data_IF_286745215025
#
_entry.id   IF_286745215025
#
_cell.length_a   1.000
_cell.length_b   1.000
_cell.length_c   1.000
_cell.angle_alpha   90.00
_cell.angle_beta   90.00
_cell.angle_gamma   90.00
#
_symmetry.space_group_name_H-M   'P 1'
#
loop_
_entity.id
_entity.type
_entity.pdbx_description
1 polymer ?
#
# COMPACT_ATOMS: atom_id res chain seq x y z
N UNK A 1 82.96 14.24 -41.65
CA UNK A 1 81.63 14.92 -41.81
C UNK A 1 80.43 14.31 -41.58
N UNK A 2 80.10 14.11 -39.71
CA UNK A 2 79.35 12.96 -39.36
C UNK A 2 77.87 13.47 -38.50
N UNK A 3 77.79 14.61 -38.41
CA UNK A 3 76.97 15.25 -37.64
C UNK A 3 75.86 15.67 -38.46
N UNK A 4 75.86 16.09 -39.42
CA UNK A 4 74.56 16.66 -40.47
C UNK A 4 73.78 15.15 -40.53
N UNK A 5 73.96 13.62 -40.94
CA UNK A 5 73.64 13.26 -41.10
C UNK A 5 72.37 12.55 -39.88
N UNK A 6 72.93 13.02 -39.13
CA UNK A 6 72.15 12.57 -37.39
C UNK A 6 70.72 13.60 -37.09
N UNK A 7 71.24 14.76 -37.30
CA UNK A 7 69.91 15.62 -37.74
C UNK A 7 68.98 15.73 -38.96
N UNK A 8 69.18 14.82 -39.97
CA UNK A 8 68.80 14.27 -40.62
C UNK A 8 67.76 13.41 -40.37
N UNK A 9 68.04 12.37 -40.06
CA UNK A 9 67.42 11.19 -39.37
C UNK A 9 66.57 11.38 -38.30
N UNK A 10 66.47 12.93 -37.45
CA UNK A 10 65.36 12.62 -36.22
C UNK A 10 64.21 13.52 -36.97
N UNK A 11 64.57 14.49 -38.16
CA UNK A 11 63.67 14.63 -38.56
C UNK A 11 62.82 13.88 -39.93
N UNK A 12 63.67 12.99 -40.30
CA UNK A 12 62.63 12.03 -40.90
C UNK A 12 61.51 11.11 -40.14
N UNK A 13 62.37 10.71 -39.25
CA UNK A 13 61.45 9.93 -38.18
C UNK A 13 60.34 10.74 -37.48
N UNK A 14 60.37 11.88 -37.52
CA UNK A 14 59.20 12.83 -37.03
C UNK A 14 58.53 12.82 -37.61
N UNK A 15 58.49 12.97 -39.12
CA UNK A 15 57.96 13.26 -40.33
C UNK A 15 57.10 11.71 -40.81
N UNK A 16 57.70 10.37 -40.20
CA UNK A 16 56.66 9.49 -40.69
C UNK A 16 55.84 9.22 -39.53
N UNK A 17 55.91 10.08 -38.34
CA UNK A 17 54.69 9.92 -36.84
C UNK A 17 53.90 10.58 -37.16
N UNK A 18 54.07 11.66 -38.11
CA UNK A 18 53.17 12.94 -38.77
C UNK A 18 52.06 12.25 -39.74
N UNK A 19 53.00 11.17 -40.73
CA UNK A 19 51.92 10.99 -41.77
C UNK A 19 50.82 9.44 -41.45
N UNK A 20 51.40 8.79 -40.08
CA UNK A 20 50.61 7.35 -39.72
C UNK A 20 49.17 7.92 -39.23
N UNK A 21 49.31 9.50 -38.90
CA UNK A 21 47.77 9.30 -38.29
C UNK A 21 46.46 9.63 -38.52
N UNK A 22 47.08 9.65 -40.11
CA UNK A 22 46.10 10.32 -41.46
C UNK A 22 45.05 8.76 -41.55
N UNK A 23 45.61 7.29 -41.33
CA UNK A 23 45.26 6.17 -41.98
C UNK A 23 44.81 5.51 -41.39
N UNK A 24 43.55 5.70 -40.07
CA UNK A 24 42.58 4.82 -39.29
C UNK A 24 41.42 4.92 -39.88
N UNK A 25 40.78 4.18 -40.71
CA UNK A 25 39.92 3.94 -40.95
C UNK A 25 38.20 4.59 -41.40
N UNK A 26 37.29 4.42 -42.37
CA UNK A 26 36.36 4.54 -42.66
C UNK A 26 35.88 5.90 -43.10
N UNK A 27 35.56 5.40 -44.77
CA UNK A 27 34.76 6.56 -45.62
C UNK A 27 33.68 7.10 -44.97
N UNK A 28 33.80 8.47 -44.96
CA UNK A 28 32.12 9.16 -44.70
C UNK A 28 32.23 10.16 -46.01
N UNK A 29 30.81 10.12 -46.38
CA UNK A 29 30.63 11.84 -47.52
C UNK A 29 31.05 12.52 -46.72
N UNK A 30 32.18 13.74 -46.87
CA UNK A 30 31.75 15.03 -46.17
C UNK A 30 30.49 15.59 -46.85
N UNK A 31 29.06 15.85 -45.94
CA UNK A 31 28.28 16.50 -47.06
C UNK A 31 28.83 18.08 -46.66
N UNK A 32 29.27 18.54 -47.04
CA UNK A 32 29.32 20.12 -46.80
C UNK A 32 27.85 20.60 -46.21
N UNK A 33 27.89 20.94 -44.76
CA UNK A 33 26.81 21.70 -44.12
C UNK A 33 26.31 22.77 -44.84
N UNK A 34 25.23 22.96 -45.91
CA UNK A 34 24.49 24.32 -45.98
C UNK A 34 24.37 24.77 -44.53
N UNK A 35 24.60 26.31 -44.19
CA UNK A 35 23.62 26.89 -43.77
C UNK A 35 22.59 27.03 -43.87
N UNK A 36 21.45 26.90 -43.06
CA UNK A 36 20.02 27.00 -43.33
C UNK A 36 19.81 25.77 -44.42
N UNK A 37 19.72 24.24 -43.57
CA UNK A 37 18.82 23.28 -43.53
C UNK A 37 18.00 23.20 -42.21
N UNK A 38 16.61 23.75 -41.87
CA UNK A 38 15.28 24.20 -41.28
C UNK A 38 15.43 22.69 -40.31
N UNK A 39 15.80 22.70 -39.23
CA UNK A 39 16.20 21.65 -38.32
C UNK A 39 15.02 20.92 -37.75
N UNK A 40 14.25 20.42 -38.76
CA UNK A 40 13.06 19.77 -38.35
C UNK A 40 12.98 19.55 -37.11
N UNK A 41 11.70 19.72 -36.21
CA UNK A 41 10.80 19.45 -34.75
C UNK A 41 11.30 17.69 -34.13
N UNK A 42 12.48 17.81 -33.63
CA UNK A 42 13.22 16.83 -33.09
C UNK A 42 12.00 15.99 -32.25
N UNK A 43 12.16 14.52 -32.05
CA UNK A 43 11.03 13.94 -31.48
C UNK A 43 9.97 14.11 -31.41
N UNK A 44 8.99 13.23 -32.01
CA UNK A 44 7.37 13.66 -31.62
C UNK A 44 6.43 14.83 -32.47
N UNK A 45 7.29 15.47 -32.68
CA UNK A 45 6.44 17.10 -32.40
C UNK A 45 6.43 17.02 -34.33
N UNK A 46 5.04 18.16 -34.53
CA UNK A 46 4.89 18.71 -35.72
C UNK A 46 5.49 20.01 -36.29
N UNK A 47 4.83 20.57 -35.32
CA UNK A 47 5.71 22.42 -35.55
C UNK A 47 6.15 22.58 -34.15
N UNK A 48 7.08 23.47 -34.53
CA UNK A 48 8.06 23.49 -32.81
C UNK A 48 8.59 25.21 -33.35
N UNK A 49 9.17 25.85 -31.71
CA UNK A 49 10.08 26.87 -31.57
C UNK A 49 11.01 26.94 -30.35
N UNK A 50 12.12 27.83 -31.00
CA UNK A 50 12.97 27.47 -29.88
C UNK A 50 13.01 28.09 -28.46
N UNK A 51 11.96 28.99 -28.22
CA UNK A 51 11.81 29.45 -27.31
C UNK A 51 10.72 28.77 -26.19
N UNK A 52 9.41 28.58 -26.72
CA UNK A 52 8.30 27.38 -26.33
C UNK A 52 8.59 26.10 -26.64
N UNK A 53 9.13 25.57 -27.21
CA UNK A 53 9.46 23.59 -27.42
C UNK A 53 8.39 23.67 -28.79
N UNK A 54 7.84 22.26 -28.32
CA UNK A 54 6.52 22.48 -29.61
C UNK A 54 5.47 22.64 -29.31
N UNK A 55 4.79 23.01 -30.45
CA UNK A 55 3.71 23.77 -30.47
C UNK A 55 2.37 22.81 -31.49
N UNK A 56 2.69 21.73 -31.65
CA UNK A 56 2.06 20.74 -31.98
C UNK A 56 2.42 19.19 -32.67
N UNK A 57 1.84 18.00 -32.28
CA UNK A 57 2.37 16.99 -31.56
C UNK A 57 1.93 16.45 -33.11
N UNK A 58 3.03 15.13 -33.30
CA UNK A 58 2.66 14.28 -34.42
C UNK A 58 1.35 13.56 -33.93
N UNK A 59 0.83 12.85 -34.89
CA UNK A 59 -0.67 11.85 -34.45
C UNK A 59 -0.13 10.94 -33.58
N UNK A 60 -1.53 10.77 -32.59
CA UNK A 60 -1.34 9.43 -31.47
C UNK A 60 -0.49 10.02 -30.11
N UNK A 61 0.80 10.98 -30.40
CA UNK A 61 0.87 11.18 -29.18
C UNK A 61 -0.02 12.61 -28.40
N UNK A 62 0.12 12.94 -27.16
CA UNK A 62 0.15 13.81 -26.50
C UNK A 62 0.42 15.18 -25.95
N UNK A 63 0.28 16.12 -26.25
CA UNK A 63 0.93 17.66 -25.92
C UNK A 63 1.02 17.31 -23.99
N UNK A 64 1.75 18.01 -23.66
CA UNK A 64 1.95 18.64 -22.56
C UNK A 64 2.82 19.43 -22.36
N UNK A 65 2.55 20.76 -21.34
CA UNK A 65 3.19 22.00 -21.00
C UNK A 65 3.93 21.67 -19.68
N UNK A 66 5.36 21.75 -19.76
CA UNK A 66 6.21 21.56 -18.98
C UNK A 66 6.63 22.45 -18.51
N UNK A 67 6.45 23.06 -16.92
CA UNK A 67 7.51 24.19 -16.54
C UNK A 67 8.87 24.43 -15.92
N UNK A 68 9.52 24.81 -16.50
CA UNK A 68 10.89 24.90 -16.07
C UNK A 68 11.41 26.29 -15.58
N UNK A 69 11.10 26.54 -14.20
CA UNK A 69 11.25 27.78 -13.69
C UNK A 69 10.22 28.47 -14.15
N UNK A 70 10.82 29.68 -14.60
CA UNK A 70 9.54 31.12 -15.40
C UNK A 70 9.19 30.11 -16.65
N UNK A 71 9.80 29.58 -17.40
CA UNK A 71 9.42 28.95 -18.68
C UNK A 71 8.81 28.50 -18.86
N UNK A 72 7.42 27.97 -19.79
CA UNK A 72 6.82 27.28 -20.34
C UNK A 72 6.86 26.59 -21.32
N UNK A 73 7.18 25.15 -22.15
CA UNK A 73 7.58 24.65 -22.75
C UNK A 73 6.61 23.34 -23.35
N UNK A 74 5.88 23.34 -24.96
CA UNK A 74 5.59 22.27 -25.26
C UNK A 74 6.25 21.18 -25.17
N UNK A 75 5.49 20.05 -24.84
CA UNK A 75 6.81 18.49 -25.16
C UNK A 75 5.75 17.66 -25.78
N UNK A 76 5.88 16.85 -26.21
CA UNK A 76 4.86 15.49 -27.04
C UNK A 76 5.38 14.21 -26.19
N UNK A 77 4.51 13.45 -25.62
CA UNK A 77 4.47 12.37 -25.19
C UNK A 77 3.91 11.66 -25.16
N UNK A 78 4.43 9.88 -25.53
CA UNK A 78 3.65 8.69 -26.00
C UNK A 78 2.26 8.60 -24.88
N UNK A 79 2.75 8.62 -23.56
CA UNK A 79 1.92 8.19 -22.99
C UNK A 79 1.69 9.60 -21.52
N UNK A 80 0.81 9.90 -20.81
CA UNK A 80 0.94 10.95 -20.19
C UNK A 80 1.49 10.35 -18.71
N UNK A 81 1.93 11.90 -17.77
CA UNK A 81 2.87 11.46 -16.67
C UNK A 81 1.90 11.08 -15.43
N UNK A 82 2.52 10.69 -14.16
CA UNK A 82 1.84 10.41 -13.21
C UNK A 82 0.95 11.95 -12.63
N UNK A 83 -0.14 11.70 -12.29
CA UNK A 83 -1.30 12.07 -12.08
C UNK A 83 -1.90 13.54 -13.16
N UNK A 84 -1.68 12.92 -14.31
CA UNK A 84 -2.03 13.56 -15.59
C UNK A 84 -2.90 12.44 -16.43
N UNK A 85 -3.64 12.42 -17.07
CA UNK A 85 -5.00 11.33 -18.39
C UNK A 85 -5.01 11.84 -19.16
N UNK A 86 -4.75 11.04 -20.34
CA UNK A 86 -4.70 11.97 -21.76
C UNK A 86 -6.47 12.00 -21.94
N UNK A 87 -6.47 13.18 -22.75
CA UNK A 87 -7.78 13.61 -23.43
C UNK A 87 -7.32 13.72 -24.83
N UNK A 88 -8.40 12.97 -25.66
CA UNK A 88 -8.42 13.23 -27.44
C UNK A 88 -9.44 14.53 -27.76
N UNK A 89 -9.01 15.17 -28.14
CA UNK A 89 -9.83 16.29 -29.04
C UNK A 89 -9.80 16.12 -30.55
N UNK A 90 -10.66 16.70 -31.36
CA UNK A 90 -10.59 16.49 -32.52
C UNK A 90 -9.04 16.77 -33.14
N UNK A 91 -8.62 18.05 -32.62
CA UNK A 91 -7.19 19.02 -33.07
C UNK A 91 -6.04 18.76 -32.60
N UNK A 92 -5.88 17.79 -31.27
CA UNK A 92 -5.31 17.66 -30.67
C UNK A 92 -4.66 16.36 -29.38
N UNK A 93 -4.17 15.40 -29.06
CA UNK A 93 -4.69 14.53 -27.74
C UNK A 93 -3.57 15.74 -26.56
N UNK A 94 -4.19 15.86 -25.88
CA UNK A 94 -3.76 16.90 -24.32
C UNK A 94 -4.01 15.81 -23.55
N UNK A 95 -2.89 16.27 -22.40
CA UNK A 95 -2.43 15.80 -20.80
C UNK A 95 -3.24 16.56 -19.88
N UNK A 96 -4.28 16.04 -19.33
CA UNK A 96 -5.17 16.63 -18.25
C UNK A 96 -5.13 16.54 -17.33
N UNK A 97 -4.59 17.20 -15.92
CA UNK A 97 -4.70 16.82 -14.98
C UNK A 97 -5.64 15.94 -13.94
N UNK A 98 -5.34 14.88 -12.87
CA UNK A 98 -6.45 14.38 -12.52
C UNK A 98 -6.74 15.63 -11.61
N UNK A 99 -8.00 15.09 -10.75
CA UNK A 99 -8.65 15.46 -9.74
C UNK A 99 -7.52 15.78 -8.64
N UNK A 100 -7.49 16.79 -7.15
CA UNK A 100 -7.11 17.14 -6.37
C UNK A 100 -6.97 15.98 -5.13
N UNK A 101 -7.70 15.13 -5.31
CA UNK A 101 -8.17 13.77 -4.37
C UNK A 101 -7.34 12.43 -4.99
N UNK A 102 -7.17 12.57 -6.06
CA UNK A 102 -6.64 11.13 -6.91
C UNK A 102 -4.61 11.53 -7.28
N UNK A 103 -5.09 10.32 -7.36
CA UNK A 103 -3.00 10.49 -7.78
C UNK A 103 -3.10 10.02 -9.34
N UNK A 104 -4.29 8.58 -9.20
CA UNK A 104 -4.12 8.04 -10.29
C UNK A 104 -5.51 7.97 -11.20
N UNK A 105 -5.65 8.67 -12.75
CA UNK A 105 -6.95 8.80 -12.98
C UNK A 105 -6.60 7.98 -14.38
N UNK A 106 -8.01 7.45 -14.59
CA UNK A 106 -8.05 6.70 -16.35
C UNK A 106 -9.15 7.72 -17.37
N UNK A 107 -9.87 8.91 -16.69
CA UNK A 107 -10.51 9.81 -16.92
C UNK A 107 -10.97 10.96 -16.29
N UNK A 108 -11.52 12.06 -16.14
CA UNK A 108 -12.26 12.96 -15.68
C UNK A 108 -12.59 12.12 -14.15
N UNK A 109 -13.51 11.34 -14.29
CA UNK A 109 -14.64 10.88 -13.07
C UNK A 109 -14.10 9.55 -12.68
N UNK A 110 -13.07 9.10 -13.32
CA UNK A 110 -13.10 7.58 -12.85
C UNK A 110 -11.11 7.50 -11.88
N UNK A 111 -11.03 7.65 -11.24
CA UNK A 111 -9.95 7.63 -10.55
C UNK A 111 -9.44 5.78 -10.32
N UNK A 112 -7.64 5.57 -10.12
CA UNK A 112 -7.50 4.59 -9.88
C UNK A 112 -6.74 4.33 -9.15
N UNK A 113 -6.48 5.52 -8.37
CA UNK A 113 -5.63 5.18 -7.43
C UNK A 113 -5.68 6.44 -6.50
N UNK A 114 -6.21 6.96 -5.25
CA UNK A 114 -6.68 7.67 -4.55
C UNK A 114 -5.42 8.25 -4.07
N UNK A 115 -5.24 9.58 -3.36
CA UNK A 115 -4.28 10.19 -2.34
C UNK A 115 -4.11 9.99 -0.91
N UNK A 116 -3.07 9.33 -0.03
CA UNK A 116 -3.17 9.38 1.30
C UNK A 116 -4.08 10.07 2.28
N UNK A 117 -5.09 9.53 2.67
CA UNK A 117 -6.22 10.08 3.64
C UNK A 117 -7.79 9.79 2.77
N UNK A 118 -7.49 9.84 1.31
CA UNK A 118 -8.66 8.96 0.77
C UNK A 118 -8.99 7.65 0.68
N UNK A 119 -9.70 7.05 0.33
CA UNK A 119 -10.69 5.58 0.38
C UNK A 119 -11.28 5.73 -0.94
N UNK A 120 -10.95 4.66 -1.68
CA UNK A 120 -11.17 4.57 -3.40
C UNK A 120 -12.72 4.04 -3.35
N UNK A 121 -13.54 4.20 -3.94
CA UNK A 121 -15.16 3.62 -4.28
C UNK A 121 -15.57 3.82 -5.29
N UNK A 122 -15.93 3.08 -6.37
CA UNK A 122 -16.73 3.29 -7.75
C UNK A 122 -15.70 4.19 -8.58
N UNK A 123 -14.57 4.38 -8.43
CA UNK A 123 -13.53 5.63 -9.25
C UNK A 123 -14.02 6.62 -8.63
N UNK A 124 -14.61 7.06 -7.06
CA UNK A 124 -14.21 8.19 -6.47
C UNK A 124 -13.42 8.12 -5.54
N UNK A 125 -12.60 8.95 -5.20
CA UNK A 125 -11.73 9.19 -3.40
C UNK A 125 -12.96 9.86 -3.05
N UNK A 126 -12.69 9.79 -1.98
CA UNK A 126 -13.60 9.61 -0.54
C UNK A 126 -13.23 9.61 0.90
N UNK A 127 -13.19 11.00 1.58
CA UNK A 127 -12.27 10.85 2.79
C UNK A 127 -13.09 10.05 3.92
N UNK A 128 -14.84 9.76 4.08
CA UNK A 128 -15.02 8.67 4.44
C UNK A 128 -15.72 7.88 3.89
N UNK A 129 -16.20 6.29 3.68
CA UNK A 129 -16.85 5.26 3.40
C UNK A 129 -18.24 5.41 3.07
N UNK A 130 -19.16 5.75 2.36
CA UNK A 130 -20.92 5.52 2.15
C UNK A 130 -21.55 4.26 3.42
N UNK A 131 -22.44 5.02 3.66
CA UNK A 131 -23.06 3.68 4.57
C UNK A 131 -22.71 2.00 3.99
N UNK A 132 -23.27 0.89 4.76
CA UNK A 132 -23.05 -0.32 4.34
C UNK A 132 -21.42 -0.50 4.11
N UNK A 133 -20.77 0.38 3.88
CA UNK A 133 -19.08 -0.05 3.47
C UNK A 133 -18.19 0.67 5.40
N UNK A 134 -17.04 0.07 5.09
CA UNK A 134 -16.14 0.36 5.82
C UNK A 134 -14.36 0.66 5.31
N UNK A 135 -14.28 1.24 5.66
CA UNK A 135 -12.30 1.49 4.88
C UNK A 135 -11.45 0.75 5.59
N UNK A 136 -10.64 0.26 4.46
CA UNK A 136 -9.56 -0.64 4.67
C UNK A 136 -8.55 -0.11 4.62
N UNK A 137 -7.55 0.16 5.77
CA UNK A 137 -6.46 1.00 5.54
C UNK A 137 -5.48 0.31 4.65
N UNK A 138 -5.55 -1.08 4.84
CA UNK A 138 -4.41 -1.49 3.92
C UNK A 138 -4.34 -1.18 2.15
N UNK A 139 -5.50 -1.12 1.97
CA UNK A 139 -5.56 -0.99 0.21
C UNK A 139 -6.19 0.20 0.08
N UNK A 140 -6.38 1.61 1.13
CA UNK A 140 -7.10 2.97 1.16
C UNK A 140 -8.37 2.57 -0.07
N UNK A 141 -9.44 1.46 0.15
CA UNK A 141 -10.54 1.53 -0.34
C UNK A 141 -11.30 1.22 0.57
N UNK A 142 -12.90 1.49 0.29
CA UNK A 142 -14.24 1.40 0.73
C UNK A 142 -14.47 -0.41 0.44
N UNK A 143 -14.59 -1.07 1.46
CA UNK A 143 -14.87 -2.41 1.19
C UNK A 143 -16.01 -2.82 1.79
N UNK A 144 -16.93 -3.79 1.54
CA UNK A 144 -18.43 -3.73 2.30
C UNK A 144 -18.20 -4.45 3.56
N UNK A 145 -19.02 -4.34 4.59
CA UNK A 145 -19.10 -4.82 6.04
C UNK A 145 -19.26 -6.30 5.95
N UNK A 146 -18.58 -7.39 6.04
CA UNK A 146 -18.75 -8.68 6.27
C UNK A 146 -19.11 -8.98 7.37
N UNK A 147 -20.37 -9.74 7.59
CA UNK A 147 -20.71 -9.93 9.27
C UNK A 147 -19.82 -11.22 9.58
N UNK A 148 -20.35 -11.80 10.71
CA UNK A 148 -19.90 -13.56 10.54
C UNK A 148 -21.04 -14.31 10.77
N UNK A 149 -20.66 -15.26 9.88
CA UNK A 149 -21.57 -16.39 9.32
C UNK A 149 -21.09 -17.37 9.63
N UNK A 150 -21.77 -18.66 10.42
CA UNK A 150 -21.78 -19.57 11.07
C UNK A 150 -22.05 -20.86 9.85
N UNK A 151 -21.55 -22.29 10.00
CA UNK A 151 -22.29 -23.21 9.42
C UNK A 151 -23.36 -23.56 9.99
N UNK A 152 -24.11 -24.59 8.89
CA UNK A 152 -25.50 -25.87 10.02
C UNK A 152 -25.00 -26.24 11.26
N UNK A 153 -25.34 -26.36 11.90
CA UNK A 153 -24.70 -27.63 13.05
C UNK A 153 -25.01 -28.24 12.80
N UNK A 154 -23.81 -29.18 13.40
CA UNK A 154 -23.41 -30.81 13.60
C UNK A 154 -24.65 -31.55 14.29
N UNK A 155 -25.39 -32.43 13.84
CA UNK A 155 -25.75 -33.26 14.96
C UNK A 155 -25.69 -33.47 16.40
N UNK A 156 -26.46 -33.81 17.01
CA UNK A 156 -26.35 -33.52 18.37
C UNK A 156 -25.25 -35.31 18.78
N UNK A 157 -24.56 -34.50 19.32
CA UNK A 157 -23.61 -35.26 19.21
C UNK A 157 -24.18 -36.90 20.55
N UNK A 158 -23.72 -37.81 21.15
CA UNK A 158 -24.37 -38.56 22.28
C UNK A 158 -24.19 -37.93 23.29
N UNK A 159 -25.12 -38.30 24.14
CA UNK A 159 -25.45 -38.04 25.21
C UNK A 159 -24.89 -38.77 26.71
N UNK A 160 -23.75 -37.95 27.07
CA UNK A 160 -22.78 -38.52 28.22
C UNK A 160 -23.38 -37.58 29.49
N UNK A 161 -22.22 -38.34 30.20
CA UNK A 161 -21.88 -37.86 31.56
C UNK A 161 -20.90 -38.32 32.25
N UNK A 162 -19.91 -37.25 32.71
CA UNK A 162 -18.69 -36.99 32.90
C UNK A 162 -17.75 -37.80 32.27
N UNK A 163 -17.99 -37.58 31.13
CA UNK A 163 -17.18 -38.36 29.58
C UNK A 163 -17.31 -39.61 29.21
N UNK A 164 -18.63 -40.52 30.19
CA UNK A 164 -19.35 -41.91 29.61
C UNK A 164 -20.18 -41.59 28.46
N UNK A 165 -20.78 -42.84 28.46
CA UNK A 165 -22.11 -42.58 27.55
C UNK A 165 -23.13 -43.81 28.07
N UNK A 166 -22.71 -44.77 29.25
CA UNK A 166 -23.58 -45.38 29.68
C UNK A 166 -23.72 -45.40 31.65
N UNK A 167 -24.31 -45.85 32.22
CA UNK A 167 -24.35 -45.64 33.65
C UNK A 167 -25.14 -44.89 34.30
N UNK A 168 -25.71 -43.79 33.87
CA UNK A 168 -26.41 -42.90 34.07
C UNK A 168 -27.88 -42.59 33.07
N UNK A 169 -28.92 -42.09 33.85
CA UNK A 169 -30.65 -41.29 33.23
C UNK A 169 -30.59 -40.64 32.85
N UNK A 170 -29.70 -39.68 33.48
CA UNK A 170 -29.68 -37.99 33.07
C UNK A 170 -28.29 -37.34 32.77
N UNK A 171 -27.92 -36.80 31.64
CA UNK A 171 -26.67 -36.73 30.86
C UNK A 171 -26.68 -34.94 30.35
N UNK A 172 -25.99 -34.84 29.38
CA UNK A 172 -25.40 -33.79 28.54
C UNK A 172 -25.30 -34.16 27.05
N UNK A 173 -26.01 -33.88 26.05
CA UNK A 173 -25.20 -33.74 24.39
C UNK A 173 -24.91 -32.48 24.04
N UNK A 174 -23.59 -32.16 23.27
CA UNK A 174 -23.25 -31.41 22.72
C UNK A 174 -23.33 -31.29 21.22
N UNK A 175 -23.17 -30.22 20.20
CA UNK A 175 -23.29 -30.43 19.34
C UNK A 175 -22.23 -28.86 18.66
N UNK A 176 -21.80 -29.29 17.40
CA UNK A 176 -20.86 -27.75 16.93
C UNK A 176 -21.20 -27.14 16.09
N UNK A 177 -20.23 -25.94 15.77
CA UNK A 177 -20.39 -25.63 14.12
C UNK A 177 -19.18 -24.95 14.26
N UNK A 178 -19.04 -24.19 12.74
CA UNK A 178 -17.80 -23.64 12.32
C UNK A 178 -18.22 -22.37 12.06
N UNK A 179 -17.37 -21.53 11.76
CA UNK A 179 -17.56 -19.79 11.44
C UNK A 179 -17.31 -20.34 9.59
N UNK A 180 -18.71 -19.93 9.09
CA UNK A 180 -18.04 -20.10 7.84
C UNK A 180 -17.26 -18.83 6.89
N UNK A 181 -18.10 -17.67 7.47
CA UNK A 181 -17.45 -16.00 7.49
C UNK A 181 -16.99 -15.31 8.51
N UNK A 182 -15.64 -15.10 8.59
CA UNK A 182 -15.04 -14.19 9.77
C UNK A 182 -15.58 -12.58 9.36
N UNK A 183 -16.04 -11.94 10.44
CA UNK A 183 -16.55 -10.52 10.48
C UNK A 183 -15.33 -9.83 9.90
N UNK A 184 -15.88 -8.81 9.71
CA UNK A 184 -14.83 -7.30 9.06
C UNK A 184 -14.80 -6.77 10.50
N UNK A 185 -14.00 -5.48 10.30
CA UNK A 185 -13.67 -4.64 11.38
C UNK A 185 -15.26 -3.80 11.84
N UNK A 186 -16.42 -3.74 11.29
CA UNK A 186 -17.34 -3.09 11.50
C UNK A 186 -18.28 -4.32 11.75
N UNK A 187 -18.03 -5.79 11.43
CA UNK A 187 -18.33 -6.95 11.58
C UNK A 187 -19.44 -7.11 12.46
N UNK A 188 -20.31 -7.96 12.47
CA UNK A 188 -21.28 -8.17 14.15
C UNK A 188 -20.23 -9.84 14.31
N UNK A 189 -20.28 -9.84 15.88
CA UNK A 189 -19.36 -10.63 16.48
C UNK A 189 -20.04 -11.71 16.21
N UNK A 190 -19.05 -12.95 16.06
CA UNK A 190 -19.71 -14.44 15.55
C UNK A 190 -20.43 -14.92 16.54
N UNK A 191 -21.34 -15.69 16.47
CA UNK A 191 -22.47 -16.73 17.00
C UNK A 191 -21.89 -17.80 17.66
N UNK A 192 -22.35 -18.47 19.07
CA UNK A 192 -21.63 -19.37 19.64
C UNK A 192 -21.26 -20.59 18.61
N UNK A 193 -20.28 -21.11 18.64
CA UNK A 193 -19.90 -22.22 17.79
C UNK A 193 -19.97 -23.93 18.50
N UNK A 194 -20.49 -23.94 19.89
CA UNK A 194 -20.54 -24.83 20.68
C UNK A 194 -22.28 -24.91 21.35
N UNK A 195 -23.23 -25.52 21.12
CA UNK A 195 -23.93 -25.42 22.32
C UNK A 195 -24.63 -26.83 22.53
N UNK A 196 -24.72 -27.16 24.20
CA UNK A 196 -24.88 -28.32 25.35
C UNK A 196 -25.98 -27.98 25.88
N UNK A 197 -27.05 -29.03 26.08
CA UNK A 197 -28.15 -29.63 26.45
C UNK A 197 -28.38 -31.00 26.98
N UNK A 198 -29.12 -30.62 28.42
CA UNK A 198 -29.63 -31.61 28.98
C UNK A 198 -30.48 -32.87 28.36
N UNK A 199 -29.70 -34.17 28.36
CA UNK A 199 -30.42 -35.66 27.66
C UNK A 199 -31.01 -36.51 28.97
N UNK A 200 -31.95 -36.95 28.22
CA UNK A 200 -31.98 -38.08 28.95
C UNK A 200 -32.40 -39.57 28.69
N UNK A 201 -31.65 -40.63 28.88
CA UNK A 201 -31.50 -42.12 28.35
C UNK A 201 -31.57 -43.41 29.03
N UNK A 202 -31.88 -44.46 28.70
CA UNK A 202 -32.65 -45.58 29.54
C UNK A 202 -30.92 -45.67 30.27
N UNK A 203 -31.22 -46.17 31.38
CA UNK A 203 -29.85 -46.53 32.20
C UNK A 203 -29.09 -47.69 31.70
N UNK A 204 -28.68 -48.15 30.73
CA UNK A 204 -27.76 -49.24 30.34
C UNK A 204 -26.36 -49.24 31.73
N UNK A 205 -26.21 -50.55 31.65
CA UNK A 205 -25.39 -51.07 32.26
C UNK A 205 -24.01 -50.92 31.38
N UNK A 206 -23.21 -50.31 32.17
CA UNK A 206 -21.37 -50.22 31.59
C UNK A 206 -20.69 -51.57 31.76
N UNK A 207 -20.67 -51.94 30.16
CA UNK A 207 -19.36 -53.27 30.76
C UNK A 207 -18.22 -52.62 30.92
N UNK A 208 -17.75 -53.63 31.87
CA UNK A 208 -16.40 -53.37 32.70
C UNK A 208 -15.03 -53.81 31.60
N UNK A 209 -14.18 -53.09 31.13
CA UNK A 209 -12.96 -53.53 30.66
C UNK A 209 -12.93 -53.30 28.99
N UNK A 210 -13.07 -51.97 28.58
CA UNK A 210 -12.09 -51.60 27.59
C UNK A 210 -11.24 -50.43 28.20
N UNK A 211 -10.38 -49.79 27.65
CA UNK A 211 -9.78 -48.56 28.14
C UNK A 211 -10.13 -47.70 27.47
N UNK A 212 -11.20 -46.79 27.96
CA UNK A 212 -11.56 -45.80 27.45
C UNK A 212 -11.13 -44.47 26.29
N UNK A 213 -11.25 -44.77 25.01
CA UNK A 213 -11.12 -44.01 24.38
C UNK A 213 -11.88 -43.03 24.74
N UNK A 214 -10.86 -41.81 25.03
CA UNK A 214 -11.02 -40.64 25.86
C UNK A 214 -10.99 -39.78 24.40
N UNK A 215 -12.54 -39.65 24.43
CA UNK A 215 -13.54 -38.65 22.77
C UNK A 215 -12.38 -37.54 22.90
N UNK A 216 -11.17 -37.51 22.10
CA UNK A 216 -10.69 -36.82 21.51
C UNK A 216 -11.26 -35.68 21.02
N UNK A 217 -11.73 -34.66 21.51
CA UNK A 217 -12.02 -33.36 21.18
C UNK A 217 -10.92 -32.96 20.05
N UNK A 218 -11.64 -32.65 19.16
CA UNK A 218 -10.55 -32.20 17.40
C UNK A 218 -9.46 -31.09 18.40
N UNK A 219 -8.18 -31.98 18.36
CA UNK A 219 -7.32 -30.74 19.10
C UNK A 219 -6.96 -29.46 18.28
N UNK A 220 -7.57 -28.21 19.09
CA UNK A 220 -6.98 -26.99 18.91
C UNK A 220 -5.58 -26.96 19.49
N UNK A 221 -4.85 -26.30 18.59
CA UNK A 221 -3.66 -25.95 19.13
C UNK A 221 -3.79 -24.86 19.75
N UNK A 222 -3.55 -25.39 20.98
CA UNK A 222 -4.04 -24.63 22.30
C UNK A 222 -2.22 -24.29 22.63
N UNK A 223 -2.07 -22.92 22.20
CA UNK A 223 -0.55 -22.92 22.64
C UNK A 223 -1.18 -22.11 23.63
N UNK A 224 0.21 -21.78 24.64
CA UNK A 224 -0.14 -21.70 26.49
C UNK A 224 0.12 -20.25 26.57
N UNK A 225 -1.25 -19.80 26.75
CA UNK A 225 -1.24 -18.58 27.15
C UNK A 225 -2.29 -18.24 28.16
N UNK A 226 -1.86 -17.68 29.19
CA UNK A 226 -2.59 -17.02 30.54
C UNK A 226 -3.32 -15.75 30.31
N UNK A 227 -5.09 -16.26 30.75
CA UNK A 227 -5.88 -15.36 30.93
C UNK A 227 -5.67 -14.03 31.60
N UNK A 228 -4.66 -13.17 31.41
CA UNK A 228 -4.65 -11.56 31.85
C UNK A 228 -5.87 -10.89 31.49
N UNK A 229 -6.87 -10.68 32.37
CA UNK A 229 -7.39 -9.34 31.72
C UNK A 229 -6.95 -7.94 31.56
N UNK A 230 -6.78 -7.65 30.30
CA UNK A 230 -6.71 -6.40 30.39
C UNK A 230 -7.80 -5.84 29.43
N UNK A 231 -7.99 -4.40 29.69
CA UNK A 231 -9.12 -3.52 29.23
C UNK A 231 -8.70 -2.50 27.37
N UNK A 232 -9.48 -3.57 26.62
CA UNK A 232 -9.30 -2.55 25.53
C UNK A 232 -9.63 -0.64 25.69
N UNK A 233 -8.42 -0.42 25.72
CA UNK A 233 -8.35 1.23 25.31
C UNK A 233 -7.49 1.15 24.00
N UNK A 234 -8.08 2.23 23.06
CA UNK A 234 -7.48 2.16 21.43
C UNK A 234 -6.17 2.82 22.02
N UNK A 235 -4.83 2.46 20.67
CA UNK A 235 -3.85 3.29 20.04
C UNK A 235 -3.23 2.53 19.37
N UNK A 236 -2.67 3.40 18.11
CA UNK A 236 -2.64 2.51 16.77
C UNK A 236 -1.16 2.42 16.47
N UNK A 237 -0.57 1.97 15.48
CA UNK A 237 0.99 1.99 14.50
C UNK A 237 1.28 0.38 14.87
N UNK A 238 1.24 -0.01 14.04
CA UNK A 238 2.30 -1.34 13.69
C UNK A 238 3.21 -0.90 12.31
N UNK A 239 3.98 -0.84 12.28
CA UNK A 239 5.37 -0.64 11.37
C UNK A 239 5.77 -1.63 10.96
N UNK A 240 6.28 -2.14 9.50
CA UNK A 240 6.18 -3.34 9.43
C UNK A 240 7.81 -3.21 9.11
N UNK A 241 8.69 -4.95 9.60
CA UNK A 241 9.92 -4.90 9.67
C UNK A 241 9.90 -6.22 9.23
N UNK A 242 10.04 -6.66 8.05
CA UNK A 242 10.75 -8.26 7.75
C UNK A 242 11.98 -8.51 7.86
N UNK A 243 12.27 -9.62 8.73
CA UNK A 243 13.96 -9.93 8.88
C UNK A 243 14.26 -11.04 7.43
N UNK A 244 15.46 -10.38 6.58
CA UNK A 244 15.86 -10.90 6.02
C UNK A 244 17.13 -11.87 6.58
N UNK A 245 18.25 -13.12 6.10
CA UNK A 245 18.80 -13.10 6.79
C UNK A 245 20.37 -13.28 6.20
N UNK A 246 21.45 -13.16 6.34
CA UNK A 246 23.12 -12.80 5.64
C UNK A 246 23.77 -12.05 6.45
N UNK A 247 25.18 -12.81 6.66
CA UNK A 247 26.43 -11.97 6.87
C UNK A 247 27.53 -11.87 8.30
N UNK A 248 27.76 -12.48 8.70
CA UNK A 248 29.06 -11.95 9.77
C UNK A 248 29.88 -10.83 9.03
N UNK A 249 30.42 -10.11 10.09
CA UNK A 249 31.77 -9.57 10.23
C UNK A 249 31.68 -8.29 11.39
N UNK A 250 32.24 -8.49 12.75
CA UNK A 250 33.32 -7.42 13.25
C UNK A 250 32.80 -6.73 14.13
N UNK A 251 33.79 -6.29 15.31
CA UNK A 251 34.14 -5.44 16.14
C UNK A 251 33.14 -4.22 17.43
N UNK A 252 32.78 -4.92 18.20
CA UNK A 252 32.78 -3.64 19.38
C UNK A 252 32.51 -2.11 19.65
N UNK A 253 31.82 -2.05 20.66
CA UNK A 253 31.44 -0.80 20.86
C UNK A 253 30.50 -0.40 22.36
N UNK A 254 30.55 -0.59 23.42
CA UNK A 254 30.07 -0.92 24.65
C UNK A 254 29.49 1.07 25.29
N UNK A 255 28.21 1.63 25.30
CA UNK A 255 28.36 1.67 26.68
C UNK A 255 27.11 1.95 26.49
N UNK A 256 26.42 1.65 28.32
CA UNK A 256 25.16 1.31 28.90
C UNK A 256 24.47 2.59 29.73
N UNK A 257 23.73 3.02 30.11
CA UNK A 257 22.73 3.98 31.15
C UNK A 257 21.43 3.26 31.51
N UNK A 258 21.07 3.63 32.65
CA UNK A 258 20.60 2.44 33.49
C UNK A 258 18.92 2.79 33.93
N UNK A 259 18.54 2.25 34.46
CA UNK A 259 16.69 2.26 34.38
C UNK A 259 16.88 3.34 35.73
N UNK A 260 15.55 3.60 35.68
CA UNK A 260 14.72 3.74 36.90
C UNK A 260 13.47 4.23 36.63
N UNK A 261 12.37 3.89 37.47
CA UNK A 261 11.26 3.48 37.62
C UNK A 261 9.97 4.67 38.63
N UNK A 262 8.97 4.55 38.22
CA UNK A 262 8.24 5.94 38.99
C UNK A 262 7.86 5.76 40.61
N UNK A 263 7.12 6.92 41.40
CA UNK A 263 6.13 7.28 42.19
C UNK A 263 5.48 7.92 41.77
N UNK A 264 4.14 7.74 42.54
CA UNK A 264 2.70 8.51 42.31
C UNK A 264 2.26 9.21 43.37
N UNK A 265 1.77 10.06 43.05
CA UNK A 265 0.77 11.14 44.32
C UNK A 265 -0.56 11.40 43.34
N UNK A 266 -1.54 11.89 44.44
CA UNK A 266 -3.13 12.43 43.90
C UNK A 266 -2.97 13.44 43.67
N UNK A 267 -4.84 13.56 43.40
CA UNK A 267 -5.70 14.65 42.54
C UNK A 267 -6.02 15.36 44.05
N UNK A 268 -6.44 16.40 44.11
CA UNK A 268 -7.85 17.27 43.25
C UNK A 268 -7.85 19.00 42.61
N UNK A 269 -9.12 19.25 42.27
CA UNK A 269 -10.18 19.11 42.23
C UNK A 269 -10.99 20.35 41.03
N UNK A 270 -11.90 20.00 40.34
CA UNK A 270 -13.21 20.24 39.93
C UNK A 270 -13.07 21.89 39.53
N UNK A 271 -13.92 21.77 38.32
CA UNK A 271 -14.95 22.86 37.44
C UNK A 271 -14.73 24.23 37.74
N UNK A 272 -15.49 25.20 36.47
CA UNK A 272 -15.97 24.45 35.74
C UNK A 272 -15.91 25.80 34.47
N UNK A 273 -16.51 26.24 32.93
CA UNK A 273 -15.87 27.48 32.24
C UNK A 273 -17.31 28.72 32.72
N UNK A 274 -16.70 29.69 32.30
CA UNK A 274 -17.41 31.02 31.99
C UNK A 274 -17.28 31.42 30.56
N UNK A 275 -18.98 31.32 29.87
CA UNK A 275 -19.75 31.85 28.80
C UNK A 275 -19.22 33.22 28.42
N UNK A 276 -18.77 33.86 27.62
CA UNK A 276 -19.28 35.39 27.21
C UNK A 276 -20.24 35.69 26.67
N UNK A 277 -21.62 36.29 27.69
CA UNK A 277 -22.50 36.80 26.50
C UNK A 277 -22.61 38.04 26.08
N UNK A 278 -22.79 38.37 25.15
CA UNK A 278 -22.73 39.19 23.93
C UNK A 278 -24.11 40.22 24.34
N UNK A 279 -24.03 41.61 24.74
CA UNK A 279 -25.18 42.18 24.91
C UNK A 279 -25.05 43.32 23.68
N UNK A 280 -26.37 43.04 23.08
CA UNK A 280 -27.32 44.07 22.02
C UNK A 280 -27.78 44.88 22.66
N UNK A 281 -27.41 46.10 22.79
CA UNK A 281 -28.52 47.27 23.01
C UNK A 281 -29.51 47.35 22.45
N UNK A 282 -30.57 47.72 22.50
CA UNK A 282 -31.55 48.14 21.68
C UNK A 282 -32.40 49.49 22.34
N UNK A 283 -32.10 50.80 21.46
CA UNK A 283 -32.38 51.98 22.00
C UNK A 283 -33.81 52.02 21.07
N UNK A 284 -34.61 52.40 21.77
CA UNK A 284 -35.87 53.21 21.37
C UNK A 284 -35.86 54.61 21.37
N UNK A 285 -35.97 55.60 20.11
CA UNK A 285 -36.73 56.64 19.54
C UNK A 285 -37.64 56.72 18.38
#
# INVERSE_FOLDING_TARGET
MHLRLISWFFIILNFMEYIGSQNASRGRRQRRMHPNVSQGCQGGCATCSDYNGCLSCKPRLFFVLERIGMKQIGVCLSSCPSGYYGTRYPDINKCTKCKADCDTCFNKNFCTKCKSGFYLHLGKCLDNCPEGLEANNHTMECVSIVHCEASEWSPWGPCTKKGKTCGFKRGTETRVREITQHPSAKGNLCPPTSETRKCTVQRKKCQKGERGTQLLLPAKNAGYGEAKKDQQRSHGYVEYHHILAGGWVGDTGSRSHTIRNPQSTSLPNNQPPSVATAVILVTNV
#
